data_IF_795384033227
#
_entry.id   IF_795384033227
#
_cell.length_a   1.000
_cell.length_b   1.000
_cell.length_c   1.000
_cell.angle_alpha   90.00
_cell.angle_beta   90.00
_cell.angle_gamma   90.00
#
_symmetry.space_group_name_H-M   'P 1'
#
loop_
_entity.id
_entity.type
_entity.pdbx_description
1 polymer ?
#
# COMPACT_ATOMS: atom_id res chain seq x y z
N UNK A 1 -4.99 -10.93 -30.50
CA UNK A 1 -4.98 -12.14 -29.46
C UNK A 1 -5.55 -11.37 -28.17
N UNK A 2 -6.68 -12.88 -28.15
CA UNK A 2 -7.27 -13.10 -26.90
C UNK A 2 -7.42 -12.20 -25.53
N UNK A 3 -7.77 -10.93 -25.09
CA UNK A 3 -7.04 -10.65 -23.73
C UNK A 3 -7.30 -11.70 -22.79
N UNK A 4 -5.93 -11.45 -21.83
CA UNK A 4 -5.77 -12.91 -21.26
C UNK A 4 -6.25 -12.40 -20.17
N UNK A 5 -7.20 -13.89 -19.13
CA UNK A 5 -7.89 -13.49 -17.95
C UNK A 5 -7.24 -13.40 -17.19
N UNK A 6 -7.46 -13.37 -15.51
CA UNK A 6 -6.71 -12.91 -14.62
C UNK A 6 -6.47 -14.60 -13.65
N UNK A 7 -5.03 -14.55 -13.68
CA UNK A 7 -4.61 -15.79 -13.16
C UNK A 7 -5.43 -16.14 -11.34
N UNK A 8 -5.28 -15.21 -10.31
CA UNK A 8 -6.24 -15.44 -10.03
C UNK A 8 -7.44 -15.61 -9.17
N UNK A 9 -8.75 -14.78 -10.16
CA UNK A 9 -10.06 -15.24 -9.72
C UNK A 9 -10.51 -15.68 -11.15
N UNK A 10 -9.77 -15.98 -12.40
CA UNK A 10 -10.28 -16.16 -13.71
C UNK A 10 -11.41 -15.63 -14.73
N UNK A 11 -12.13 -14.73 -13.78
CA UNK A 11 -13.18 -14.36 -14.34
C UNK A 11 -12.80 -12.74 -15.03
N UNK A 12 -12.29 -11.51 -14.13
CA UNK A 12 -12.20 -10.72 -15.07
C UNK A 12 -10.96 -10.26 -15.96
N UNK A 13 -10.20 -9.47 -16.61
CA UNK A 13 -9.31 -9.50 -17.51
C UNK A 13 -8.44 -9.26 -17.11
N UNK A 14 -7.61 -9.44 -17.20
CA UNK A 14 -5.55 -8.94 -16.55
C UNK A 14 -5.11 -7.77 -17.15
N UNK A 15 -4.49 -6.77 -16.26
CA UNK A 15 -4.10 -5.36 -16.46
C UNK A 15 -3.12 -5.39 -15.99
N UNK A 16 -2.11 -5.99 -14.74
CA UNK A 16 -0.69 -6.03 -14.63
C UNK A 16 -0.27 -7.34 -15.06
N UNK A 17 1.36 -7.67 -15.22
CA UNK A 17 2.07 -8.42 -15.14
C UNK A 17 2.88 -8.60 -13.91
N UNK A 18 2.71 -8.76 -12.95
CA UNK A 18 3.67 -9.05 -11.71
C UNK A 18 4.98 -9.42 -12.21
N UNK A 19 6.18 -8.66 -11.54
CA UNK A 19 7.58 -8.60 -11.87
C UNK A 19 7.95 -9.80 -10.94
N UNK A 20 7.40 -9.76 -10.37
CA UNK A 20 8.14 -11.24 -9.10
C UNK A 20 7.90 -12.41 -9.53
N UNK A 21 6.98 -12.91 -10.56
CA UNK A 21 6.56 -14.36 -10.49
C UNK A 21 5.86 -14.38 -11.88
N UNK A 22 5.72 -13.13 -12.85
CA UNK A 22 4.84 -13.07 -14.27
C UNK A 22 3.50 -13.75 -14.11
N UNK A 23 2.90 -13.62 -13.19
CA UNK A 23 1.81 -13.69 -13.19
C UNK A 23 0.68 -12.46 -13.22
N UNK A 24 -0.64 -12.72 -14.54
CA UNK A 24 -1.03 -11.65 -14.78
C UNK A 24 -2.86 -11.53 -13.93
N UNK A 25 -2.61 -10.37 -13.90
CA UNK A 25 -3.66 -9.73 -12.54
C UNK A 25 -4.82 -8.97 -13.05
N UNK A 26 -6.56 -9.17 -12.56
CA UNK A 26 -6.92 -8.01 -12.74
C UNK A 26 -6.49 -6.86 -11.58
N UNK A 27 -7.08 -5.70 -11.33
CA UNK A 27 -6.67 -4.60 -10.37
C UNK A 27 -7.12 -5.58 -9.20
N UNK A 28 -8.43 -5.76 -8.98
CA UNK A 28 -9.07 -6.32 -7.52
C UNK A 28 -7.88 -7.12 -6.74
N UNK A 29 -7.81 -8.13 -7.82
CA UNK A 29 -6.62 -9.24 -7.27
C UNK A 29 -5.22 -8.54 -7.22
N UNK A 30 -5.00 -7.86 -8.17
CA UNK A 30 -3.70 -6.77 -7.58
C UNK A 30 -3.67 -6.36 -6.66
N UNK A 31 -4.58 -5.35 -6.31
CA UNK A 31 -4.81 -4.30 -5.25
C UNK A 31 -4.53 -5.54 -3.89
N UNK A 32 -5.22 -7.09 -3.64
CA UNK A 32 -5.75 -7.70 -2.61
C UNK A 32 -4.06 -8.57 -2.11
N UNK A 33 -3.47 -8.55 -3.74
CA UNK A 33 -2.28 -9.73 -3.34
C UNK A 33 -1.00 -8.60 -2.93
N UNK A 34 -1.07 -7.43 -2.70
CA UNK A 34 -0.10 -6.03 -2.62
C UNK A 34 -0.35 -6.19 -1.07
N UNK A 35 -1.73 -5.35 -0.09
CA UNK A 35 -2.21 -4.93 0.22
C UNK A 35 -1.77 -6.45 1.23
N UNK A 36 -2.17 -8.08 0.65
CA UNK A 36 -1.80 -8.81 2.03
C UNK A 36 -0.24 -8.99 1.47
N UNK A 37 0.82 -9.02 0.88
CA UNK A 37 2.50 -9.09 0.85
C UNK A 37 2.74 -8.34 2.02
N UNK A 38 2.23 -6.75 2.00
CA UNK A 38 2.66 -5.83 2.78
C UNK A 38 2.17 -6.07 4.17
N UNK A 39 0.53 -7.10 4.74
CA UNK A 39 0.41 -7.74 5.70
C UNK A 39 1.28 -8.68 6.26
N UNK A 40 1.52 -9.45 5.55
CA UNK A 40 2.16 -10.36 6.18
C UNK A 40 3.61 -9.84 6.34
N UNK A 41 4.27 -8.86 5.55
CA UNK A 41 5.74 -7.85 6.49
C UNK A 41 5.86 -6.79 7.27
N UNK A 42 4.29 -6.32 7.51
CA UNK A 42 4.27 -6.18 9.31
C UNK A 42 3.87 -7.05 10.31
N UNK A 43 3.49 -8.00 10.38
CA UNK A 43 3.42 -9.25 11.32
C UNK A 43 4.46 -10.09 11.12
N UNK A 44 5.45 -10.68 9.97
CA UNK A 44 6.27 -11.32 10.17
C UNK A 44 7.57 -10.97 10.92
N UNK A 45 7.72 -9.20 10.70
CA UNK A 45 8.75 -8.32 11.15
C UNK A 45 8.51 -7.59 12.51
N UNK A 46 7.17 -8.33 13.20
CA UNK A 46 6.44 -7.70 14.07
C UNK A 46 6.39 -6.14 14.45
N UNK A 47 6.45 -5.37 13.55
CA UNK A 47 6.72 -3.86 13.19
C UNK A 47 5.74 -3.08 14.71
N UNK A 48 4.72 -3.17 14.62
CA UNK A 48 4.51 -2.52 16.03
C UNK A 48 3.33 -3.51 16.64
N UNK A 49 2.81 -3.17 17.99
CA UNK A 49 1.93 -3.83 18.64
C UNK A 49 0.88 -3.22 18.78
N UNK A 50 -0.28 -3.57 19.48
CA UNK A 50 -1.74 -3.03 19.45
C UNK A 50 -1.11 -1.49 20.49
N UNK A 51 -2.19 -0.98 20.38
CA UNK A 51 -1.75 0.32 21.42
C UNK A 51 -0.49 1.52 20.96
N UNK A 52 0.25 0.71 20.25
CA UNK A 52 1.14 2.03 19.55
C UNK A 52 0.76 2.93 18.40
N UNK A 53 1.62 4.12 18.80
CA UNK A 53 1.44 5.33 17.86
C UNK A 53 2.71 5.13 16.42
N UNK A 54 2.38 5.06 15.52
CA UNK A 54 3.31 4.89 14.24
C UNK A 54 3.00 6.15 13.50
N UNK A 55 4.01 6.92 13.48
CA UNK A 55 4.21 7.82 12.58
C UNK A 55 5.18 7.59 11.20
N UNK A 56 3.98 8.08 10.33
CA UNK A 56 3.90 7.84 8.98
C UNK A 56 4.82 9.18 8.13
N UNK A 57 6.53 8.93 7.36
CA UNK A 57 6.64 10.14 6.65
C UNK A 57 6.13 10.26 5.57
N UNK A 58 5.44 11.72 5.52
CA UNK A 58 4.38 12.11 4.22
C UNK A 58 5.15 12.94 3.47
N UNK A 59 6.03 12.38 2.35
CA UNK A 59 6.25 13.32 1.35
C UNK A 59 5.61 14.43 0.34
N UNK A 60 4.28 13.61 0.29
CA UNK A 60 3.31 14.09 -0.85
C UNK A 60 3.58 13.22 -1.67
N UNK A 61 4.57 12.25 -1.95
CA UNK A 61 4.58 11.27 -3.38
C UNK A 61 3.57 10.40 -2.99
N UNK A 62 3.83 9.62 -4.58
CA UNK A 62 2.91 7.78 -4.66
C UNK A 62 3.38 6.90 -3.48
N UNK A 63 4.77 7.05 -3.31
CA UNK A 63 5.27 5.67 -2.35
C UNK A 63 4.52 5.50 -0.75
N UNK A 64 4.91 7.80 -0.33
CA UNK A 64 4.79 8.08 1.12
C UNK A 64 2.83 7.48 1.29
N UNK A 65 2.51 8.28 0.03
CA UNK A 65 0.34 8.14 0.27
C UNK A 65 -0.20 6.82 -0.09
N UNK A 66 0.74 5.90 -0.49
CA UNK A 66 0.28 4.49 -0.88
C UNK A 66 0.37 4.01 0.65
N UNK A 67 1.68 4.12 1.27
CA UNK A 67 1.83 3.47 2.60
C UNK A 67 0.97 3.89 3.34
N UNK A 68 0.64 5.03 3.57
CA UNK A 68 -0.40 5.34 4.73
C UNK A 68 -1.90 5.01 4.34
N UNK A 69 -2.00 5.09 3.18
CA UNK A 69 -3.74 4.50 2.54
C UNK A 69 -3.38 3.07 2.28
N UNK A 70 -2.35 2.08 2.33
CA UNK A 70 -2.76 0.44 2.77
C UNK A 70 -2.28 0.31 4.23
N UNK A 71 -1.71 0.96 4.95
CA UNK A 71 -1.69 1.01 5.99
C UNK A 71 -3.16 1.34 7.19
N UNK A 72 -3.83 2.67 6.28
CA UNK A 72 -5.14 3.20 7.09
C UNK A 72 -5.84 1.41 6.99
N UNK A 73 -5.82 1.22 5.82
CA UNK A 73 -7.24 -0.22 4.96
C UNK A 73 -6.45 -1.40 5.87
N UNK A 74 -4.96 -2.12 6.52
CA UNK A 74 -4.99 -2.98 6.89
C UNK A 74 -4.76 -3.13 8.49
N UNK A 75 -4.98 -1.64 9.27
CA UNK A 75 -5.12 -1.03 10.40
C UNK A 75 -7.06 -1.61 10.74
N UNK A 76 -7.68 -1.07 9.74
CA UNK A 76 -9.06 -1.24 9.68
C UNK A 76 -9.25 -2.76 9.75
N UNK A 77 -9.02 -3.05 8.96
CA UNK A 77 -9.22 -4.86 8.08
C UNK A 77 -8.72 -6.01 9.48
N UNK A 78 -7.49 -5.91 9.63
CA UNK A 78 -6.76 -6.78 10.78
C UNK A 78 -7.00 -6.24 11.86
N UNK A 79 -7.63 -4.95 12.26
CA UNK A 79 -7.61 -4.47 13.38
C UNK A 79 -6.40 -4.67 14.49
N UNK A 80 -5.33 -3.77 13.49
CA UNK A 80 -3.71 -3.76 14.22
C UNK A 80 -4.12 -3.27 16.10
N UNK A 81 -5.02 -2.24 15.51
CA UNK A 81 -5.12 -0.97 17.26
C UNK A 81 -3.96 -0.23 17.24
N UNK A 82 -3.28 0.22 16.07
CA UNK A 82 -2.66 1.18 15.83
C UNK A 82 -3.10 2.72 15.25
N UNK A 83 -2.54 3.91 16.39
CA UNK A 83 -2.79 4.97 16.06
C UNK A 83 -1.82 5.73 14.60
N UNK A 84 -2.49 6.05 13.80
CA UNK A 84 -1.62 6.28 12.59
C UNK A 84 -1.17 7.55 12.88
N UNK A 85 -0.17 8.31 12.42
CA UNK A 85 0.21 9.71 12.65
C UNK A 85 0.97 10.19 10.73
N UNK A 86 0.50 11.20 10.69
CA UNK A 86 1.03 11.80 9.46
C UNK A 86 2.33 13.19 9.19
N UNK A 87 3.61 12.72 9.15
CA UNK A 87 4.24 13.26 9.56
C UNK A 87 5.06 14.09 8.29
N UNK A 88 4.91 15.28 7.95
CA UNK A 88 5.21 15.98 6.86
C UNK A 88 6.47 16.81 7.14
N UNK A 89 7.71 17.02 6.76
CA UNK A 89 8.72 17.97 7.15
C UNK A 89 8.79 18.71 6.05
N UNK A 90 8.72 20.32 5.97
CA UNK A 90 8.74 21.45 4.98
C UNK A 90 10.17 21.50 5.23
N UNK A 91 11.06 21.61 4.15
CA UNK A 91 12.45 21.80 3.93
C UNK A 91 13.15 23.27 3.59
N UNK A 92 11.73 24.14 3.39
CA UNK A 92 11.98 25.41 3.75
C UNK A 92 12.64 25.97 2.31
N UNK A 93 12.16 25.35 1.38
CA UNK A 93 12.92 25.54 -0.25
C UNK A 93 11.74 26.49 -0.59
N UNK A 94 11.81 27.80 -1.13
CA UNK A 94 11.17 28.16 -1.52
C UNK A 94 10.54 27.74 -2.69
N UNK A 95 9.09 28.06 -3.15
CA UNK A 95 8.90 27.50 -4.74
C UNK A 95 8.99 26.09 -4.99
N UNK A 96 9.21 25.36 -3.96
CA UNK A 96 9.24 23.77 -4.16
C UNK A 96 7.90 23.15 -3.58
N UNK A 97 7.22 24.12 -2.68
CA UNK A 97 6.26 23.22 -1.83
C UNK A 97 5.00 24.27 -1.37
N UNK A 98 4.70 25.49 -2.62
CA UNK A 98 4.20 26.65 -2.20
C UNK A 98 2.38 26.49 -2.75
N UNK A 99 2.63 24.92 -3.75
CA UNK A 99 1.10 24.23 -3.99
C UNK A 99 0.58 22.97 -3.89
N UNK A 100 1.19 22.66 -2.35
CA UNK A 100 1.18 21.36 -2.08
C UNK A 100 -0.21 20.86 -0.44
#
# INVERSE_FOLDING_TARGET
MAPTVCARCRVSRAHVKRPKNHQKLCKDCFITVFEEEVHHTITSSGLFRPGDRVAIGASGGKDSTVLASVLKTLNDRYNYGVKLVLLSIDEGITGYRDDS
#
